data_IF_248371829188
#
_entry.id   IF_248371829188
#
_cell.length_a   1.000
_cell.length_b   1.000
_cell.length_c   1.000
_cell.angle_alpha   90.00
_cell.angle_beta   90.00
_cell.angle_gamma   90.00
#
_symmetry.space_group_name_H-M   'P 1'
#
loop_
_entity.id
_entity.type
_entity.pdbx_description
1 polymer ?
#
# COMPACT_ATOMS: atom_id res chain seq x y z
N UNK A 1 -10.66 -13.84 -19.03
CA UNK A 1 -11.05 -13.61 -17.64
C UNK A 1 -10.12 -12.43 -17.18
N UNK A 2 -11.39 -11.75 -16.14
CA UNK A 2 -10.76 -10.58 -15.82
C UNK A 2 -9.57 -10.57 -14.69
N UNK A 3 -8.04 -9.85 -14.78
CA UNK A 3 -7.12 -9.78 -14.38
C UNK A 3 -7.55 -10.09 -12.69
N UNK A 4 -8.35 -9.54 -12.12
CA UNK A 4 -9.03 -9.79 -10.96
C UNK A 4 -9.00 -10.84 -10.34
N UNK A 5 -10.12 -11.69 -11.58
CA UNK A 5 -10.22 -12.70 -11.15
C UNK A 5 -9.12 -13.70 -10.93
N UNK A 6 -7.98 -13.60 -12.01
CA UNK A 6 -6.57 -14.65 -12.02
C UNK A 6 -6.30 -14.16 -10.92
N UNK A 7 -5.81 -13.15 -10.33
CA UNK A 7 -4.93 -13.16 -8.78
C UNK A 7 -5.89 -13.44 -7.75
N UNK A 8 -7.07 -13.41 -8.10
CA UNK A 8 -7.84 -13.97 -6.55
C UNK A 8 -7.98 -15.54 -6.47
N UNK A 9 -7.94 -16.11 -7.88
CA UNK A 9 -7.30 -17.86 -8.17
C UNK A 9 -5.96 -17.98 -7.62
N UNK A 10 -5.08 -17.09 -8.02
CA UNK A 10 -3.94 -17.15 -7.62
C UNK A 10 -3.12 -16.82 -5.94
N UNK A 11 -3.74 -15.98 -5.68
CA UNK A 11 -3.33 -15.57 -4.39
C UNK A 11 -4.22 -16.23 -3.22
N UNK A 12 -5.60 -16.84 -3.49
CA UNK A 12 -6.27 -16.57 -2.48
C UNK A 12 -6.54 -15.75 -1.58
N UNK A 13 -6.64 -16.29 0.00
CA UNK A 13 -6.74 -15.05 0.91
C UNK A 13 -5.78 -14.25 1.15
N UNK A 14 -4.61 -14.49 0.28
CA UNK A 14 -3.67 -13.15 0.36
C UNK A 14 -3.86 -11.95 -0.94
N UNK A 15 -5.05 -12.36 -1.17
CA UNK A 15 -5.57 -11.13 -2.60
C UNK A 15 -7.00 -10.49 -1.05
N UNK A 16 -6.91 -8.96 -0.87
CA UNK A 16 -8.27 -8.48 -0.58
C UNK A 16 -8.00 -7.11 -1.21
N UNK A 17 -9.15 -6.66 -1.10
CA UNK A 17 -9.53 -5.13 -1.41
C UNK A 17 -10.44 -4.31 -0.54
N UNK A 18 -10.01 -3.13 -0.43
CA UNK A 18 -10.81 -2.41 0.78
C UNK A 18 -10.75 -1.21 0.57
N UNK A 19 -12.01 -0.75 0.22
CA UNK A 19 -12.26 1.01 -0.02
C UNK A 19 -12.50 1.41 1.42
N UNK A 20 -12.03 2.47 2.05
CA UNK A 20 -12.17 3.11 2.83
C UNK A 20 -13.13 4.21 2.63
N UNK A 21 -12.41 5.07 1.98
CA UNK A 21 -13.40 6.23 1.69
C UNK A 21 -13.98 6.36 0.19
N UNK A 22 -14.88 7.07 0.02
CA UNK A 22 -15.74 6.82 -0.85
C UNK A 22 -15.75 8.34 -1.79
N UNK A 23 -15.76 8.79 -2.85
CA UNK A 23 -15.59 9.77 -3.25
C UNK A 23 -16.51 10.87 -2.77
N UNK A 24 -17.09 11.05 -2.45
CA UNK A 24 -18.02 12.07 -1.97
C UNK A 24 -17.35 12.33 -0.40
N UNK A 25 -16.63 11.49 0.83
CA UNK A 25 -16.05 11.97 1.77
C UNK A 25 -14.91 12.67 1.45
N UNK A 26 -14.14 12.09 0.28
CA UNK A 26 -13.06 13.07 -0.19
C UNK A 26 -13.21 13.98 -0.10
N UNK A 27 -14.17 14.47 -1.27
CA UNK A 27 -14.75 15.89 -1.50
C UNK A 27 -14.82 16.62 -0.33
N UNK A 28 -15.06 15.91 0.45
CA UNK A 28 -15.88 16.39 1.58
C UNK A 28 -14.73 16.68 2.59
N UNK A 29 -13.46 15.98 2.80
CA UNK A 29 -12.39 16.66 3.37
C UNK A 29 -11.66 17.67 2.51
N UNK A 30 -11.85 17.72 1.30
CA UNK A 30 -11.08 18.98 0.21
C UNK A 30 -11.70 19.82 0.66
N UNK A 31 -12.97 19.79 0.59
CA UNK A 31 -13.82 21.07 0.69
C UNK A 31 -13.62 22.07 2.54
N UNK A 32 -13.13 21.16 3.07
CA UNK A 32 -12.96 21.25 4.74
C UNK A 32 -12.42 20.22 5.34
N UNK A 33 -10.75 20.80 5.23
CA UNK A 33 -9.77 20.21 5.51
C UNK A 33 -9.70 20.44 7.11
N UNK A 34 -9.28 19.67 7.77
CA UNK A 34 -9.72 19.51 9.39
C UNK A 34 -8.50 19.73 9.68
N UNK A 35 -8.32 20.40 11.17
CA UNK A 35 -6.99 21.62 11.55
C UNK A 35 -6.43 20.36 12.07
N UNK A 36 -6.57 19.25 12.34
CA UNK A 36 -5.75 18.33 12.81
C UNK A 36 -5.09 17.03 11.73
N UNK A 37 -6.12 17.55 10.24
CA UNK A 37 -6.07 16.37 9.49
C UNK A 37 -4.84 15.58 9.15
N UNK A 38 -4.52 14.33 9.67
CA UNK A 38 -3.04 13.51 9.35
C UNK A 38 -3.65 12.52 8.42
N UNK A 39 -2.46 12.09 7.26
CA UNK A 39 -2.58 11.29 6.30
C UNK A 39 -3.54 9.86 6.26
N UNK A 40 -4.52 9.63 5.73
CA UNK A 40 -5.51 9.01 6.09
C UNK A 40 -5.35 8.00 4.59
N UNK A 41 -5.70 6.88 4.55
CA UNK A 41 -5.91 5.95 3.97
C UNK A 41 -8.02 5.68 3.06
N UNK A 42 -7.80 6.23 1.70
CA UNK A 42 -8.95 6.14 1.16
C UNK A 42 -8.94 4.54 0.53
N UNK A 43 -8.33 4.04 0.20
CA UNK A 43 -8.22 2.58 -0.07
C UNK A 43 -7.21 1.44 0.21
N UNK A 44 -7.23 0.55 -0.05
CA UNK A 44 -6.41 -0.74 0.30
C UNK A 44 -6.30 -1.64 -0.99
N UNK A 45 -5.07 -2.38 -1.62
CA UNK A 45 -5.18 -3.49 -2.20
C UNK A 45 -4.03 -4.57 -1.84
N UNK A 46 -4.37 -5.42 -1.41
CA UNK A 46 -3.51 -6.26 -0.90
C UNK A 46 -3.73 -7.32 -1.91
N UNK A 47 -2.56 -7.80 -2.96
CA UNK A 47 -1.99 -8.92 -3.57
C UNK A 47 -0.85 -9.79 -3.32
N UNK A 48 -0.75 -10.61 -2.37
CA UNK A 48 0.02 -11.35 -2.09
C UNK A 48 1.65 -10.63 -1.10
N UNK A 49 2.75 -10.71 -2.13
CA UNK A 49 3.97 -9.72 -1.00
C UNK A 49 3.81 -8.17 -1.84
N UNK A 50 2.77 -7.92 -2.29
CA UNK A 50 2.36 -6.48 -2.95
C UNK A 50 1.16 -5.92 -2.05
N UNK A 51 1.31 -4.33 -1.86
CA UNK A 51 0.58 -4.19 -1.54
C UNK A 51 0.35 -2.91 -1.91
N UNK A 52 -0.81 -2.05 -2.24
CA UNK A 52 -1.05 -0.35 -2.62
C UNK A 52 -1.88 0.24 -2.00
N UNK A 53 -1.69 1.13 -1.00
CA UNK A 53 -2.67 1.90 -0.42
C UNK A 53 -2.62 3.46 -1.30
N UNK A 54 -3.80 4.07 -1.78
CA UNK A 54 -4.01 4.96 -2.14
C UNK A 54 -4.81 6.20 -0.74
N UNK A 55 -4.00 6.85 -0.74
CA UNK A 55 -3.52 8.00 0.73
C UNK A 55 -3.88 9.41 0.29
N UNK A 56 -4.49 9.74 0.98
CA UNK A 56 -5.19 11.36 0.93
C UNK A 56 -4.32 11.68 2.22
N UNK A 57 -3.36 12.87 1.64
CA UNK A 57 -2.37 13.48 2.51
C UNK A 57 -2.60 15.03 1.77
N UNK A 58 -2.07 16.02 3.14
CA UNK A 58 -1.47 17.18 3.13
C UNK A 58 -0.44 17.48 2.69
N UNK A 59 -0.66 18.27 1.10
CA UNK A 59 0.79 19.16 0.70
C UNK A 59 0.38 20.70 0.44
N UNK A 60 1.37 21.59 1.48
CA UNK A 60 1.01 22.73 1.60
C UNK A 60 -0.51 23.08 1.84
N UNK A 61 -1.29 23.22 1.22
CA UNK A 61 -2.79 23.77 1.67
C UNK A 61 -3.51 23.42 1.11
N UNK A 62 -3.04 21.71 0.03
CA UNK A 62 -4.25 21.33 -0.52
C UNK A 62 -3.79 20.20 -0.35
N UNK A 63 -5.23 18.91 -0.60
CA UNK A 63 -5.45 17.54 -0.09
C UNK A 63 -4.85 16.87 -1.07
N UNK A 64 -3.87 16.31 -1.46
CA UNK A 64 -3.27 15.45 -3.19
C UNK A 64 -3.87 13.58 -2.53
N UNK A 65 -3.90 13.14 -3.70
CA UNK A 65 -4.09 11.73 -3.44
C UNK A 65 -2.84 11.21 -4.18
N UNK A 66 -2.02 9.97 -3.37
CA UNK A 66 -0.87 9.60 -4.00
C UNK A 66 -1.15 8.03 -3.76
N UNK A 67 -0.29 7.11 -4.16
CA UNK A 67 -0.60 5.72 -3.81
C UNK A 67 1.33 5.36 -3.09
N UNK A 68 1.08 4.55 -2.00
CA UNK A 68 2.09 3.93 -1.14
C UNK A 68 2.23 2.63 -2.03
N UNK A 69 3.23 2.02 -2.37
CA UNK A 69 3.70 0.81 -2.63
C UNK A 69 4.42 -0.02 -1.58
N UNK A 70 4.05 -0.94 -1.15
CA UNK A 70 4.15 -1.86 -0.06
C UNK A 70 4.38 -3.34 -0.42
N UNK A 71 5.91 -3.88 -0.04
CA UNK A 71 6.54 -5.10 -0.10
C UNK A 71 6.42 -5.63 0.97
N UNK A 72 6.30 -6.95 1.00
CA UNK A 72 7.25 -7.86 2.07
C UNK A 72 8.57 -8.89 1.65
N UNK A 73 9.22 -8.62 2.85
CA UNK A 73 10.42 -9.50 2.73
C UNK A 73 10.44 -10.89 2.83
N UNK A 74 9.35 -11.70 3.53
CA UNK A 74 8.87 -12.82 3.42
C UNK A 74 7.34 -13.06 3.23
N UNK A 75 6.83 -13.63 2.34
CA UNK A 75 5.67 -13.88 2.39
C UNK A 75 4.80 -14.17 3.28
N UNK A 76 5.08 -14.73 4.23
CA UNK A 76 4.41 -14.78 5.56
C UNK A 76 4.75 -14.35 6.73
N UNK A 77 5.71 -13.28 6.23
CA UNK A 77 5.98 -11.58 7.21
C UNK A 77 4.60 -11.38 7.42
N UNK A 78 4.05 -10.69 9.24
CA UNK A 78 3.01 -9.90 9.34
C UNK A 78 3.53 -8.34 8.99
N UNK A 79 4.84 -8.25 8.80
CA UNK A 79 4.80 -6.76 8.58
C UNK A 79 5.27 -6.56 7.21
N UNK A 80 4.56 -4.78 6.84
CA UNK A 80 4.71 -4.45 5.59
C UNK A 80 5.74 -3.71 5.39
N UNK A 81 6.80 -3.53 3.92
CA UNK A 81 7.66 -1.99 4.04
C UNK A 81 7.60 -1.37 3.02
N UNK A 82 7.69 0.05 3.64
CA UNK A 82 7.39 0.95 2.00
C UNK A 82 8.29 1.02 1.48
N UNK A 83 8.26 0.75 -0.08
CA UNK A 83 8.38 0.32 -1.08
C UNK A 83 9.20 1.47 -1.58
N UNK A 84 7.68 2.27 -2.27
CA UNK A 84 7.85 3.53 -2.94
C UNK A 84 6.47 3.97 -2.55
N UNK A 85 6.62 5.90 -3.58
CA UNK A 85 5.68 6.65 -3.26
C UNK A 85 5.43 6.95 -4.80
N UNK A 86 4.28 6.65 -5.12
CA UNK A 86 3.83 7.35 -6.83
C UNK A 86 3.23 8.17 -6.88
N UNK A 87 3.71 8.76 -8.25
CA UNK A 87 3.11 10.37 -9.02
C UNK A 87 1.72 9.56 -9.93
N UNK A 88 1.53 9.07 -10.09
CA UNK A 88 0.23 8.40 -10.87
C UNK A 88 -1.13 8.73 -10.34
N UNK A 89 -1.71 9.31 -11.20
CA UNK A 89 -3.20 9.88 -10.99
C UNK A 89 -3.91 9.08 -10.29
N UNK A 90 -4.10 9.39 -9.05
CA UNK A 90 -5.09 8.25 -8.24
C UNK A 90 -6.40 7.52 -8.28
N UNK A 91 -6.62 6.72 -8.42
CA UNK A 91 -7.92 6.30 -8.84
C UNK A 91 -8.15 4.96 -7.50
N UNK A 92 -9.41 5.56 -7.15
CA UNK A 92 -9.60 4.33 -5.94
C UNK A 92 -10.65 2.69 -6.14
N UNK A 93 -10.64 2.52 -7.74
CA UNK A 93 -11.07 1.37 -8.40
C UNK A 93 -10.13 0.43 -8.21
N UNK A 94 -10.52 -0.73 -7.65
CA UNK A 94 -9.86 -1.73 -7.93
C UNK A 94 -9.39 -2.40 -8.72
N UNK A 95 -10.11 -2.07 -9.89
CA UNK A 95 -9.01 -2.10 -11.32
C UNK A 95 -7.79 -1.93 -11.91
N UNK A 96 -8.65 -0.61 -11.22
CA UNK A 96 -6.77 0.49 -11.81
C UNK A 96 -5.95 0.36 -10.54
N UNK A 97 -6.19 0.16 -9.53
CA UNK A 97 -4.87 -0.58 -8.55
C UNK A 97 -3.90 -1.59 -9.02
N UNK A 98 -5.27 -2.75 -9.37
CA UNK A 98 -4.70 -3.95 -10.04
C UNK A 98 -3.88 -3.57 -11.21
N UNK A 99 -3.91 -2.35 -12.12
CA UNK A 99 -2.90 -1.80 -13.10
C UNK A 99 -1.26 -1.79 -12.56
N UNK A 100 -1.82 -1.00 -11.86
CA UNK A 100 -0.37 0.03 -10.88
C UNK A 100 0.26 -0.91 -10.61
N UNK A 101 -0.48 -2.19 -9.58
CA UNK A 101 0.65 -3.02 -9.14
C UNK A 101 1.32 -3.72 -10.53
N UNK A 102 0.36 -4.25 -11.49
CA UNK A 102 0.89 -5.10 -12.41
C UNK A 102 1.98 -4.13 -13.49
N UNK A 103 2.26 -2.82 -13.24
CA UNK A 103 3.07 -1.96 -13.78
C UNK A 103 4.17 -2.33 -12.90
N UNK A 104 3.97 -1.98 -11.34
CA UNK A 104 5.46 -2.15 -10.82
C UNK A 104 5.96 -3.52 -10.88
N UNK A 105 5.10 -4.33 -11.18
CA UNK A 105 5.77 -6.26 -10.90
C UNK A 105 6.68 -6.10 -12.27
N UNK A 106 5.99 -5.23 -13.46
CA UNK A 106 6.82 -5.46 -15.00
C UNK A 106 8.46 -4.31 -15.10
N UNK A 107 8.23 -3.22 -14.16
CA UNK A 107 8.98 -1.92 -14.18
C UNK A 107 10.02 -2.53 -13.11
N UNK A 108 9.77 -3.13 -11.89
CA UNK A 108 10.42 -3.38 -10.98
C UNK A 108 11.09 -4.67 -10.56
N UNK A 109 10.84 -5.83 -11.15
CA UNK A 109 10.50 -6.92 -11.45
C UNK A 109 10.17 -7.54 -9.76
N UNK A 110 9.07 -6.62 -9.26
CA UNK A 110 8.83 -7.01 -8.42
C UNK A 110 7.40 -8.62 -8.72
N UNK A 111 7.29 -9.36 -7.04
CA UNK A 111 6.52 -10.25 -7.47
C UNK A 111 5.22 -10.51 -6.26
N UNK A 112 4.12 -11.36 -7.37
CA UNK A 112 3.02 -11.20 -6.20
C UNK A 112 3.19 -12.23 -5.08
N UNK A 113 3.96 -13.44 -5.60
CA UNK A 113 3.88 -14.75 -4.92
C UNK A 113 5.11 -15.01 -4.29
N UNK A 114 6.28 -14.08 -4.48
CA UNK A 114 7.43 -14.33 -3.78
C UNK A 114 8.13 -13.09 -3.20
N UNK A 115 8.60 -13.10 -2.16
CA UNK A 115 9.92 -11.92 -1.98
C UNK A 115 10.64 -12.06 -2.64
N UNK A 116 11.05 -10.87 -3.38
CA UNK A 116 12.71 -10.41 -3.76
C UNK A 116 13.18 -9.97 -2.94
N UNK A 117 13.34 -9.72 -1.65
CA UNK A 117 13.70 -8.84 -0.80
C UNK A 117 14.53 -9.94 -0.21
N UNK A 118 15.69 -9.73 0.49
CA UNK A 118 16.71 -10.40 1.92
C UNK A 118 15.71 -9.66 3.34
N UNK A 119 15.57 -10.61 3.61
CA UNK A 119 14.57 -10.99 5.68
C UNK A 119 15.33 -9.77 6.03
N UNK A 120 14.60 -8.84 6.33
CA UNK A 120 14.70 -7.95 7.80
C UNK A 120 14.57 -8.50 8.63
N UNK A 121 15.63 -9.44 9.27
CA UNK A 121 16.03 -9.45 11.08
C UNK A 121 16.36 -7.84 11.72
N UNK A 122 14.95 -7.13 11.93
CA UNK A 122 14.96 -6.21 12.97
C UNK A 122 16.41 -6.18 14.14
N UNK A 123 17.16 -5.06 13.93
CA UNK A 123 18.44 -4.87 14.81
C UNK A 123 17.91 -5.38 16.46
N UNK A 124 18.66 -6.77 17.34
CA UNK A 124 18.19 -6.70 18.42
C UNK A 124 18.80 -5.75 19.20
N UNK A 125 18.06 -5.25 19.93
CA UNK A 125 19.25 -4.20 20.81
C UNK A 125 19.33 -4.98 22.24
N UNK A 126 20.26 -5.41 21.95
CA UNK A 126 21.59 -6.44 23.04
C UNK A 126 20.77 -5.27 24.14
N UNK A 127 20.36 -5.83 25.56
CA UNK A 127 20.21 -4.83 26.95
C UNK A 127 21.37 -4.85 27.67
N UNK A 128 22.21 -3.57 27.38
CA UNK A 128 23.50 -3.64 28.00
C UNK A 128 22.95 -4.01 29.36
N UNK A 129 23.99 -5.03 30.00
CA UNK A 129 23.41 -5.05 31.38
C UNK A 129 24.13 -4.21 32.86
N UNK A 130 25.02 -2.91 32.46
CA UNK A 130 25.55 -2.10 33.35
C UNK A 130 25.25 -1.01 33.35
N UNK A 131 23.78 -1.33 33.54
CA UNK A 131 22.81 0.29 34.46
C UNK A 131 22.25 -0.16 36.10
N UNK A 132 23.07 -0.37 36.82
CA UNK A 132 22.99 -0.31 38.29
C UNK A 132 23.84 0.89 38.77
#
# INVERSE_FOLDING_TARGET
>A
MSRKKELQRQLGRRYSYERLLNDREILRIKRQIPADFSETTAAVLTAGCLRLDAVLYLSCKELLLGYDVFVKDDPDSPEWIYYDGLSDPVSLKESNMIRILDRMVLEHGLSYTESCFKRLDGKTVEKDKNRL
#
